data_IF_746810637949
#
_entry.id   IF_746810637949
#
_cell.length_a   1.000
_cell.length_b   1.000
_cell.length_c   1.000
_cell.angle_alpha   90.00
_cell.angle_beta   90.00
_cell.angle_gamma   90.00
#
_symmetry.space_group_name_H-M   'P 1'
#
loop_
_entity.id
_entity.type
_entity.pdbx_description
1 polymer ?
#
# COMPACT_ATOMS: atom_id res chain seq x y z
N UNK A 1 -0.14 0.65 22.67
CA UNK A 1 -0.96 0.81 21.72
C UNK A 1 -0.14 2.29 21.07
N UNK A 2 0.42 2.12 19.54
CA UNK A 2 0.78 2.78 18.54
C UNK A 2 0.30 2.69 17.36
N UNK A 3 -0.19 3.82 16.10
CA UNK A 3 -1.20 4.05 15.61
C UNK A 3 -0.09 4.71 14.49
N UNK A 4 0.49 4.21 12.97
CA UNK A 4 1.08 5.10 12.05
C UNK A 4 -0.22 5.27 10.88
N UNK A 5 -0.35 6.40 11.25
CA UNK A 5 -1.61 6.62 9.76
C UNK A 5 -0.26 6.82 8.57
N UNK A 6 -1.08 6.64 7.45
CA UNK A 6 -0.10 6.46 6.36
C UNK A 6 -0.88 7.96 4.65
N UNK A 7 -2.79 7.72 5.31
CA UNK A 7 -3.11 8.07 4.16
C UNK A 7 -4.33 9.18 4.95
N UNK A 8 -5.13 10.55 4.77
CA UNK A 8 -6.15 10.74 5.17
C UNK A 8 -7.03 10.91 4.06
N UNK A 9 -8.17 9.59 4.13
CA UNK A 9 -8.89 9.27 2.60
C UNK A 9 -10.11 10.79 2.45
N UNK A 10 -11.19 10.97 3.27
CA UNK A 10 -11.71 12.29 3.11
C UNK A 10 -11.88 13.14 4.45
N UNK A 11 -12.33 14.69 3.89
CA UNK A 11 -12.65 15.29 5.37
C UNK A 11 -14.19 15.30 4.80
N UNK A 12 -15.23 16.72 5.22
CA UNK A 12 -16.24 17.27 5.29
C UNK A 12 -16.40 17.40 3.53
N UNK A 13 -17.14 16.75 3.04
CA UNK A 13 -17.47 17.17 1.70
C UNK A 13 -16.67 16.82 0.89
N UNK A 14 -15.87 16.32 1.09
CA UNK A 14 -14.51 16.09 -0.33
C UNK A 14 -13.31 14.99 -0.07
N UNK A 15 -13.54 13.71 -1.18
CA UNK A 15 -12.21 12.83 -1.55
C UNK A 15 -10.78 13.49 -1.06
N UNK A 16 -9.94 13.01 -0.46
CA UNK A 16 -8.84 13.15 -0.18
C UNK A 16 -8.27 11.96 -1.00
N UNK A 17 -8.10 11.20 -1.46
CA UNK A 17 -7.31 9.83 -1.79
C UNK A 17 -6.84 10.23 -3.10
N UNK A 18 -7.20 11.50 -4.11
CA UNK A 18 -6.24 11.62 -4.72
C UNK A 18 -5.20 12.64 -4.78
N UNK A 19 -5.33 13.36 -3.55
CA UNK A 19 -3.89 14.11 -2.87
C UNK A 19 -3.02 13.03 -3.02
N UNK A 20 -1.74 13.49 -3.52
CA UNK A 20 -0.14 13.09 -3.57
C UNK A 20 0.70 12.74 -2.21
N UNK A 21 1.13 11.37 -2.29
CA UNK A 21 1.39 10.59 -1.05
C UNK A 21 2.57 11.43 -0.57
N UNK A 22 3.50 12.31 -0.84
CA UNK A 22 4.34 13.34 -0.26
C UNK A 22 3.53 14.31 0.94
N UNK A 23 2.42 14.89 0.35
CA UNK A 23 1.22 15.55 1.01
C UNK A 23 0.67 15.06 2.05
N UNK A 24 0.05 13.90 1.75
CA UNK A 24 -0.69 12.91 2.69
C UNK A 24 0.61 12.74 3.94
N UNK A 25 1.69 12.41 3.49
CA UNK A 25 2.54 12.25 4.81
C UNK A 25 3.07 13.18 5.45
N UNK A 26 3.40 14.62 4.67
CA UNK A 26 3.29 15.87 5.45
C UNK A 26 2.24 16.21 6.60
N UNK A 27 0.78 15.94 5.49
CA UNK A 27 -0.15 15.73 6.53
C UNK A 27 0.31 15.00 8.16
N UNK A 28 0.28 13.63 7.96
CA UNK A 28 0.49 12.77 8.85
C UNK A 28 1.29 13.27 9.83
N UNK A 29 2.25 14.03 9.39
CA UNK A 29 3.56 14.00 10.39
C UNK A 29 3.13 15.66 11.25
N UNK A 30 2.16 17.06 10.99
CA UNK A 30 1.61 17.53 11.62
C UNK A 30 0.56 17.03 12.39
N UNK A 31 0.41 15.89 11.89
CA UNK A 31 -1.03 14.88 13.00
C UNK A 31 -0.38 14.57 14.27
N UNK A 32 0.73 14.03 14.06
CA UNK A 32 1.48 13.42 14.82
C UNK A 32 2.65 14.37 15.82
N UNK A 33 3.13 15.64 15.63
CA UNK A 33 3.46 16.60 15.69
C UNK A 33 2.69 17.42 16.96
N UNK A 34 1.62 16.95 16.75
CA UNK A 34 0.30 17.97 17.63
C UNK A 34 0.11 16.75 18.18
N UNK A 35 0.27 15.27 18.65
CA UNK A 35 -0.59 14.53 19.58
C UNK A 35 0.01 14.58 20.61
N UNK A 36 -0.31 15.24 21.70
CA UNK A 36 -0.49 14.91 23.34
C UNK A 36 -0.20 13.40 23.87
N UNK A 37 -1.07 12.79 23.30
CA UNK A 37 -1.33 11.52 23.95
C UNK A 37 -0.40 10.53 23.19
N UNK A 38 0.86 10.54 22.36
CA UNK A 38 1.84 10.08 21.77
C UNK A 38 1.49 8.51 21.17
N UNK A 39 0.20 8.84 21.06
CA UNK A 39 -1.08 7.43 20.29
C UNK A 39 -0.16 7.10 18.69
N UNK A 40 -0.09 8.71 17.95
CA UNK A 40 0.45 8.62 16.72
C UNK A 40 2.09 8.23 16.57
N UNK A 41 2.23 7.43 15.65
CA UNK A 41 3.72 7.53 14.94
C UNK A 41 3.59 8.14 13.90
N UNK A 42 5.19 8.49 13.30
CA UNK A 42 5.22 8.79 11.80
C UNK A 42 6.06 7.63 11.27
N UNK A 43 5.27 7.39 9.88
CA UNK A 43 5.80 6.30 9.11
C UNK A 43 7.75 6.55 8.37
N UNK A 44 8.67 5.49 8.89
CA UNK A 44 9.92 5.72 8.23
C UNK A 44 9.38 5.59 6.86
N UNK A 45 10.10 6.30 6.17
CA UNK A 45 10.18 6.60 4.28
C UNK A 45 11.37 7.06 3.60
N UNK A 46 11.69 7.14 2.65
CA UNK A 46 12.60 7.53 1.72
C UNK A 46 12.07 7.69 0.54
N UNK A 47 12.04 8.80 -0.31
CA UNK A 47 12.04 9.37 -1.14
C UNK A 47 12.97 8.62 -2.42
N UNK A 48 12.70 7.96 -3.57
CA UNK A 48 13.55 6.81 -4.91
C UNK A 48 12.91 7.74 -6.07
N UNK A 49 14.44 8.56 -6.58
CA UNK A 49 13.55 8.84 -8.02
C UNK A 49 14.04 7.40 -9.11
N UNK A 50 13.63 6.62 -10.05
CA UNK A 50 14.03 5.41 -10.68
C UNK A 50 14.59 6.05 -11.46
N UNK A 51 14.44 6.58 -12.10
CA UNK A 51 15.66 7.48 -13.06
C UNK A 51 17.39 7.85 -12.74
N UNK A 52 17.57 7.75 -11.14
CA UNK A 52 18.95 7.68 -10.66
C UNK A 52 19.20 6.56 -10.11
N UNK A 53 20.46 5.98 -10.92
CA UNK A 53 20.87 4.52 -9.80
C UNK A 53 21.30 5.56 -9.00
N UNK A 54 21.84 6.51 -7.88
CA UNK A 54 22.65 6.43 -6.97
C UNK A 54 21.27 6.28 -5.62
N UNK A 55 20.18 7.40 -6.35
CA UNK A 55 19.07 7.46 -5.40
C UNK A 55 18.06 5.68 -5.04
N UNK A 56 18.32 5.25 -6.53
CA UNK A 56 17.86 3.56 -6.21
C UNK A 56 18.77 3.04 -5.83
N UNK A 57 19.81 3.05 -5.21
CA UNK A 57 20.29 2.06 -4.22
C UNK A 57 20.37 2.71 -2.81
N UNK A 58 20.17 3.96 -3.04
CA UNK A 58 20.38 4.90 -1.43
C UNK A 58 18.88 3.87 -0.79
N UNK A 59 17.60 3.54 -1.73
CA UNK A 59 16.71 3.06 -1.67
C UNK A 59 16.70 1.34 -1.25
N UNK A 60 17.69 0.86 -2.09
CA UNK A 60 17.77 -0.67 -1.65
C UNK A 60 18.84 -0.86 -0.38
N UNK A 61 19.81 0.47 -0.13
CA UNK A 61 20.72 -0.15 1.49
C UNK A 61 19.46 0.25 2.93
N UNK A 62 18.93 1.39 2.39
CA UNK A 62 17.37 1.84 3.28
C UNK A 62 16.51 0.45 3.53
N UNK A 63 16.40 -0.12 2.78
CA UNK A 63 15.39 -1.50 2.97
C UNK A 63 15.89 -2.70 3.50
N UNK A 64 17.49 -2.35 3.27
CA UNK A 64 18.29 -3.82 4.02
C UNK A 64 18.91 -3.86 5.17
N UNK A 65 18.72 -2.31 5.66
CA UNK A 65 18.98 -1.94 6.70
C UNK A 65 18.10 -2.27 7.67
N UNK A 66 16.55 -1.47 7.03
CA UNK A 66 15.43 -1.81 7.97
C UNK A 66 14.52 -3.39 7.98
N UNK A 67 14.93 -4.07 7.21
CA UNK A 67 14.57 -5.26 7.44
C UNK A 67 15.56 -6.19 7.93
N UNK A 68 16.89 -6.04 8.07
CA UNK A 68 18.16 -6.20 8.93
C UNK A 68 17.81 -6.17 10.44
N UNK A 69 16.82 -5.02 10.82
CA UNK A 69 16.71 -4.69 12.43
C UNK A 69 15.61 -5.13 12.65
N UNK A 70 14.81 -6.49 11.53
CA UNK A 70 13.55 -7.00 11.71
C UNK A 70 12.30 -6.54 11.63
N UNK A 71 12.16 -5.20 10.56
CA UNK A 71 10.99 -4.56 10.03
C UNK A 71 10.60 -5.66 9.15
N UNK A 72 9.33 -5.71 8.47
CA UNK A 72 8.66 -6.36 7.87
C UNK A 72 8.92 -6.43 6.59
N UNK A 73 9.29 -4.99 5.94
CA UNK A 73 9.82 -4.51 4.58
C UNK A 73 8.84 -3.08 4.19
N UNK A 74 8.73 -2.66 2.83
CA UNK A 74 8.17 -1.51 2.74
C UNK A 74 7.12 -1.60 1.62
N UNK A 75 6.28 -0.60 1.45
CA UNK A 75 5.49 -0.33 0.45
C UNK A 75 6.52 0.44 -0.33
N UNK A 76 6.53 0.20 -1.57
CA UNK A 76 6.57 0.91 -2.54
C UNK A 76 5.46 1.40 -3.39
N UNK A 77 5.04 3.19 -3.36
CA UNK A 77 4.09 3.85 -3.79
C UNK A 77 4.42 5.04 -4.65
N UNK A 78 3.85 5.05 -5.80
CA UNK A 78 4.02 6.23 -6.32
C UNK A 78 4.03 7.52 -5.89
N UNK A 79 4.68 8.69 -6.14
CA UNK A 79 4.50 10.28 -4.89
C UNK A 79 2.52 10.83 -5.55
N UNK A 80 2.31 10.22 -6.84
CA UNK A 80 1.17 11.16 -7.28
C UNK A 80 0.27 9.77 -7.39
N UNK A 81 -1.02 9.99 -6.84
CA UNK A 81 -2.34 9.23 -6.54
C UNK A 81 -3.07 9.27 -7.60
N UNK A 82 -3.94 8.15 -8.03
CA UNK A 82 -4.57 7.66 -9.14
C UNK A 82 -3.96 7.73 -10.60
N UNK A 83 -2.55 7.33 -10.09
CA UNK A 83 -1.69 7.42 -11.91
C UNK A 83 -2.05 6.35 -12.39
N UNK A 84 -2.41 6.66 -14.02
CA UNK A 84 -2.53 5.86 -15.37
C UNK A 84 -1.57 5.79 -16.22
N UNK A 85 -1.73 4.33 -16.53
CA UNK A 85 -0.54 4.04 -18.10
C UNK A 85 -0.53 4.50 -18.79
N UNK A 86 0.38 4.71 -19.93
CA UNK A 86 0.11 5.41 -21.49
C UNK A 86 -0.92 4.54 -22.44
N UNK A 87 -1.84 3.61 -21.64
CA UNK A 87 -3.07 3.28 -22.09
C UNK A 87 -3.92 3.45 -21.28
N UNK A 88 -4.02 4.32 -20.50
CA UNK A 88 -5.33 4.96 -20.02
C UNK A 88 -5.49 3.69 -18.37
N UNK A 89 -4.78 2.77 -18.15
CA UNK A 89 -5.31 1.58 -17.15
C UNK A 89 -4.23 2.43 -15.92
N UNK A 90 -5.08 2.01 -14.63
CA UNK A 90 -4.91 2.19 -13.57
C UNK A 90 -3.33 1.56 -13.14
N UNK A 91 -2.55 2.29 -12.37
CA UNK A 91 -1.40 1.64 -11.59
C UNK A 91 -1.66 1.44 -10.23
N UNK A 92 -0.63 0.13 -10.26
CA UNK A 92 -0.94 -0.17 -8.92
C UNK A 92 -0.76 0.93 -8.05
N UNK A 93 -1.67 1.27 -6.65
CA UNK A 93 -1.24 1.98 -6.05
C UNK A 93 -0.12 1.74 -4.82
N UNK A 94 0.20 0.53 -4.83
CA UNK A 94 1.36 0.05 -3.58
C UNK A 94 1.81 -0.84 -4.09
N UNK A 95 2.95 -1.72 -3.53
CA UNK A 95 3.92 -2.48 -3.89
C UNK A 95 4.06 -3.21 -3.01
N UNK A 96 4.51 -3.90 -2.68
CA UNK A 96 4.99 -4.69 -0.77
C UNK A 96 5.67 -5.34 -1.62
N UNK A 97 7.01 -4.78 -0.94
CA UNK A 97 8.54 -5.64 -0.71
C UNK A 97 8.93 -6.14 0.95
N UNK A 98 8.50 -7.22 0.70
CA UNK A 98 8.97 -8.03 2.20
C UNK A 98 10.58 -8.38 2.32
N UNK A 99 10.98 -8.19 3.45
CA UNK A 99 12.26 -8.63 4.13
C UNK A 99 12.44 -10.13 3.76
N UNK A 100 13.57 -11.07 3.50
CA UNK A 100 13.83 -11.99 3.83
C UNK A 100 13.74 -12.56 5.09
N UNK A 101 14.24 -12.48 5.91
CA UNK A 101 13.65 -12.78 7.19
C UNK A 101 11.95 -13.09 7.40
N UNK A 102 11.62 -11.79 7.61
CA UNK A 102 9.99 -12.20 7.59
C UNK A 102 9.06 -12.94 6.74
N UNK A 103 9.68 -13.13 5.07
CA UNK A 103 8.92 -13.95 4.28
C UNK A 103 9.06 -15.54 5.24
N UNK A 104 10.11 -15.69 5.81
CA UNK A 104 10.35 -17.24 6.43
C UNK A 104 8.53 -17.42 7.09
N UNK A 105 8.28 -16.53 7.83
CA UNK A 105 6.49 -16.53 8.26
C UNK A 105 5.95 -16.79 7.54
N UNK A 106 6.05 -16.29 6.20
CA UNK A 106 4.66 -16.63 4.86
C UNK A 106 4.89 -17.56 4.26
N UNK A 107 6.19 -18.14 4.34
CA UNK A 107 6.68 -19.53 3.25
C UNK A 107 7.33 -20.56 3.69
N UNK A 108 7.28 -20.34 5.13
CA UNK A 108 7.72 -21.13 5.92
C UNK A 108 9.48 -21.22 6.06
N UNK A 109 10.53 -21.46 7.46
CA UNK A 109 11.41 -21.40 7.76
C UNK A 109 12.18 -22.01 6.39
N UNK A 110 12.12 -22.76 5.62
CA UNK A 110 12.74 -23.06 4.56
C UNK A 110 12.83 -22.87 3.62
N UNK A 111 12.19 -21.76 2.88
CA UNK A 111 11.89 -21.12 1.50
C UNK A 111 13.12 -20.87 1.01
N UNK A 112 14.34 -20.49 1.69
CA UNK A 112 15.18 -19.86 1.28
C UNK A 112 16.12 -20.89 0.34
N UNK A 113 15.98 -22.12 0.98
CA UNK A 113 16.27 -23.31 0.15
C UNK A 113 16.79 -23.27 -1.40
N UNK A 114 17.66 -23.43 -2.19
CA UNK A 114 17.33 -22.98 -3.93
C UNK A 114 16.55 -23.96 -4.41
N UNK A 115 16.01 -25.30 -4.16
CA UNK A 115 14.88 -25.76 -4.36
C UNK A 115 13.08 -25.28 -4.72
N UNK A 116 13.44 -24.71 -3.22
CA UNK A 116 12.20 -24.22 -2.58
C UNK A 116 12.13 -22.74 -3.84
N UNK A 117 13.28 -21.78 -3.67
CA UNK A 117 13.13 -20.72 -4.10
C UNK A 117 13.17 -21.05 -5.73
N UNK A 118 13.14 -21.51 -6.18
CA UNK A 118 13.13 -22.03 -7.80
C UNK A 118 11.60 -21.75 -7.69
N UNK A 119 11.03 -22.73 -7.26
CA UNK A 119 9.38 -23.25 -7.27
C UNK A 119 8.57 -21.79 -7.39
N UNK A 120 9.17 -21.37 -6.07
CA UNK A 120 8.54 -19.97 -5.67
C UNK A 120 8.83 -18.43 -6.74
N UNK A 121 9.90 -19.08 -7.52
CA UNK A 121 9.60 -17.75 -8.34
C UNK A 121 8.47 -17.88 -9.46
N UNK A 122 7.94 -19.00 -9.97
CA UNK A 122 6.86 -19.12 -10.64
C UNK A 122 5.68 -19.11 -10.48
N UNK A 123 5.32 -18.09 -9.61
CA UNK A 123 4.01 -17.64 -9.28
C UNK A 123 3.52 -16.20 -10.12
N UNK A 124 2.40 -16.54 -10.14
CA UNK A 124 1.18 -16.25 -10.99
C UNK A 124 0.72 -14.98 -10.03
N UNK A 125 1.21 -13.62 -10.15
CA UNK A 125 0.82 -12.48 -9.37
C UNK A 125 -0.36 -12.00 -10.28
N UNK A 126 -1.09 -11.92 -11.56
CA UNK A 126 -1.76 -11.24 -12.38
C UNK A 126 -3.14 -11.57 -11.74
N UNK A 127 -3.56 -12.79 -11.19
CA UNK A 127 -5.32 -12.21 -10.81
C UNK A 127 -5.42 -11.28 -9.19
N UNK A 128 -4.07 -11.71 -8.50
CA UNK A 128 -3.39 -10.62 -7.12
C UNK A 128 -4.07 -9.49 -7.80
N UNK A 129 -3.14 -8.98 -8.94
CA UNK A 129 -2.91 -7.38 -9.31
C UNK A 129 -4.54 -7.12 -9.84
N UNK A 130 -5.26 -7.75 -10.37
CA UNK A 130 -6.71 -7.28 -10.89
C UNK A 130 -7.39 -7.33 -10.07
N UNK A 131 -7.47 -7.62 -8.86
CA UNK A 131 -8.15 -7.69 -7.34
C UNK A 131 -7.90 -6.34 -6.76
N UNK A 132 -6.75 -6.20 -6.71
CA UNK A 132 -5.99 -5.04 -5.88
C UNK A 132 -6.28 -4.20 -6.79
N UNK A 133 -6.69 -3.69 -7.58
CA UNK A 133 -7.31 -2.42 -8.91
C UNK A 133 -8.52 -2.26 -8.73
N UNK A 134 -9.51 -3.52 -9.12
CA UNK A 134 -10.98 -3.05 -8.57
C UNK A 134 -11.29 -3.05 -7.31
N UNK A 135 -10.52 -3.72 -5.89
CA UNK A 135 -10.78 -3.42 -4.54
C UNK A 135 -10.76 -1.88 -4.23
N UNK A 136 -9.46 -1.39 -5.17
CA UNK A 136 -8.67 0.31 -5.43
C UNK A 136 -9.84 1.11 -5.95
N UNK A 137 -10.56 1.06 -6.87
CA UNK A 137 -11.07 1.17 -7.25
C UNK A 137 -12.56 1.29 -6.57
N UNK A 138 -13.31 0.64 -6.49
CA UNK A 138 -14.12 0.34 -5.25
C UNK A 138 -14.16 1.54 -3.95
N UNK A 139 -12.73 1.20 -3.41
CA UNK A 139 -12.92 2.17 -2.40
C UNK A 139 -12.53 3.45 -2.86
N UNK A 140 -12.30 4.07 -3.83
CA UNK A 140 -12.39 5.24 -4.68
C UNK A 140 -13.66 6.06 -4.63
N UNK A 141 -14.42 5.38 -5.39
CA UNK A 141 -15.78 5.53 -5.56
C UNK A 141 -16.48 5.59 -4.37
N UNK A 142 -16.46 4.82 -3.68
CA UNK A 142 -16.98 5.03 -1.82
C UNK A 142 -16.82 6.24 -1.45
N UNK A 143 -15.10 6.59 -1.35
CA UNK A 143 -14.96 7.61 -0.98
C UNK A 143 -15.54 8.98 -1.89
N UNK A 144 -16.09 8.99 -2.82
CA UNK A 144 -15.96 10.10 -3.70
C UNK A 144 -17.63 9.99 -3.70
N UNK A 145 -18.35 9.34 -3.40
CA UNK A 145 -19.80 8.67 -3.24
C UNK A 145 -20.51 9.68 -1.45
N UNK A 146 -19.29 9.46 -0.45
CA UNK A 146 -19.36 9.87 0.39
C UNK A 146 -19.17 11.46 0.83
N UNK A 147 -18.12 11.74 -0.04
CA UNK A 147 -18.09 13.28 -0.56
C UNK A 147 -19.20 13.89 -0.69
N UNK A 148 -19.64 13.76 -2.01
CA UNK A 148 -20.97 14.13 -2.75
C UNK A 148 -22.35 14.28 -1.79
N UNK A 149 -21.75 13.73 -0.72
CA UNK A 149 -23.58 13.39 -0.13
C UNK A 149 -24.11 12.23 -0.64
N UNK A 150 -24.28 11.53 -0.85
CA UNK A 150 -25.09 10.54 -1.88
C UNK A 150 -25.76 10.08 -0.94
N UNK A 151 -26.81 8.87 -0.71
CA UNK A 151 -27.72 8.09 0.27
C UNK A 151 -26.91 7.17 0.07
N UNK A 152 -26.67 6.68 2.09
CA UNK A 152 -25.68 5.42 2.11
C UNK A 152 -25.78 4.60 1.73
N UNK A 153 -27.19 3.89 1.34
CA UNK A 153 -27.41 2.50 0.53
C UNK A 153 -26.00 2.77 -0.92
N UNK A 154 -25.41 3.85 -1.49
CA UNK A 154 -24.57 3.68 -2.54
C UNK A 154 -23.53 4.15 -2.09
N UNK A 155 -22.86 4.39 -1.36
CA UNK A 155 -21.73 4.21 -0.74
C UNK A 155 -21.64 3.01 -0.08
N UNK A 156 -22.88 2.15 0.43
CA UNK A 156 -22.40 1.18 1.06
C UNK A 156 -22.66 -0.13 -0.34
N UNK A 157 -22.88 0.05 -1.64
CA UNK A 157 -22.62 -0.79 -2.99
C UNK A 157 -21.46 -0.61 -3.35
N UNK A 158 -20.23 0.27 -2.78
CA UNK A 158 -18.97 -0.05 -3.24
C UNK A 158 -18.69 -0.56 -2.36
N UNK A 159 -18.47 -0.43 -0.81
CA UNK A 159 -18.06 -0.86 0.45
C UNK A 159 -18.39 -2.12 -0.02
N UNK A 160 -19.60 -2.59 -0.24
CA UNK A 160 -19.84 -4.37 0.18
C UNK A 160 -19.39 -5.25 -1.05
N UNK A 161 -19.00 -4.65 -2.19
CA UNK A 161 -18.21 -4.97 -3.54
C UNK A 161 -16.96 -5.72 -3.13
N UNK A 162 -15.90 -4.18 -2.44
CA UNK A 162 -14.89 -4.64 -1.69
C UNK A 162 -15.16 -6.34 -1.14
N UNK A 163 -15.93 -5.96 0.04
CA UNK A 163 -16.13 -6.77 0.81
C UNK A 163 -16.28 -8.86 -0.15
N UNK A 164 -17.04 -8.46 -1.03
CA UNK A 164 -17.40 -9.37 -2.16
C UNK A 164 -15.96 -9.50 -2.69
N UNK A 165 -15.48 -8.86 -2.98
CA UNK A 165 -13.96 -9.17 -3.89
C UNK A 165 -12.95 -10.15 -2.65
N UNK A 166 -12.92 -9.71 -1.46
CA UNK A 166 -12.25 -10.40 -0.77
C UNK A 166 -12.64 -11.40 -0.52
N UNK A 167 -13.25 -12.11 -0.74
CA UNK A 167 -13.79 -13.09 -0.25
C UNK A 167 -13.86 -14.61 -1.94
N UNK A 168 -13.01 -13.91 -2.98
CA UNK A 168 -12.56 -14.36 -4.23
C UNK A 168 -10.97 -15.30 -3.83
N UNK A 169 -10.56 -16.67 -4.16
CA UNK A 169 -9.73 -17.32 -3.48
C UNK A 169 -8.60 -17.14 -3.96
N UNK A 170 -7.72 -16.26 -3.25
CA UNK A 170 -6.23 -15.55 -3.91
C UNK A 170 -5.49 -16.60 -2.93
N UNK A 171 -3.99 -16.40 -3.69
CA UNK A 171 -2.91 -17.11 -2.75
C UNK A 171 -2.83 -16.53 -1.45
N UNK A 172 -2.87 -16.96 -0.13
CA UNK A 172 -2.47 -16.64 1.11
C UNK A 172 -1.71 -15.60 1.31
N UNK A 173 -0.66 -16.48 0.82
CA UNK A 173 0.75 -16.11 0.68
C UNK A 173 0.98 -14.47 0.25
N UNK A 174 0.65 -14.71 -0.77
CA UNK A 174 0.49 -13.11 -1.81
C UNK A 174 0.81 -11.69 -0.97
#
# INVERSE_FOLDING_TARGET
MRLAPFQVLAAQGRSLAAVPHDRQLAWVDRLVEHDPTSLLQTTRRLAVDTGDESSVQAGVDWWLEMTGRGGEGMVVKLVDALVRDGRGRLVQPGVKVRGREYLRIVYGPEYTRPEQLERLRQRFLGHKRSLALREYALGLEALERLARGEPLWRVHEAVFAVLALESEPVDPRL
#
